data_IF_307123932176
#
_entry.id   IF_307123932176
#
_cell.length_a   1.000
_cell.length_b   1.000
_cell.length_c   1.000
_cell.angle_alpha   90.00
_cell.angle_beta   90.00
_cell.angle_gamma   90.00
#
_symmetry.space_group_name_H-M   'P 1'
#
loop_
_entity.id
_entity.type
_entity.pdbx_description
1 polymer ?
#
# COMPACT_ATOMS: atom_id res chain seq x y z
N UNK A 1 -28.13 5.52 -19.75
CA UNK A 1 -27.79 4.19 -18.54
C UNK A 1 -26.14 4.16 -18.31
N UNK A 2 -25.18 4.17 -19.13
CA UNK A 2 -24.22 3.44 -19.28
C UNK A 2 -23.18 4.92 -18.75
N UNK A 3 -23.70 6.00 -19.08
CA UNK A 3 -22.87 7.14 -19.34
C UNK A 3 -22.28 7.84 -17.65
N UNK A 4 -22.81 7.38 -16.43
CA UNK A 4 -23.18 7.32 -15.24
C UNK A 4 -22.05 6.66 -14.52
N UNK A 5 -21.74 5.30 -15.20
CA UNK A 5 -20.99 3.88 -14.48
C UNK A 5 -19.49 5.05 -15.41
N UNK A 6 -19.16 5.34 -16.77
CA UNK A 6 -18.18 5.57 -16.96
C UNK A 6 -17.72 6.68 -15.86
N UNK A 7 -18.64 7.51 -16.19
CA UNK A 7 -18.10 8.97 -15.42
C UNK A 7 -17.26 8.64 -14.05
N UNK A 8 -18.40 7.29 -13.05
CA UNK A 8 -17.65 7.23 -11.60
C UNK A 8 -16.17 6.12 -11.67
N UNK A 9 -16.29 5.60 -12.93
CA UNK A 9 -14.88 5.09 -13.18
C UNK A 9 -13.58 6.24 -13.67
N UNK A 10 -14.13 7.41 -14.18
CA UNK A 10 -13.00 8.34 -14.42
C UNK A 10 -12.70 9.72 -12.98
N UNK A 11 -13.78 9.25 -12.51
CA UNK A 11 -13.44 9.55 -10.73
C UNK A 11 -12.68 8.84 -10.11
N UNK A 12 -12.63 7.15 -10.26
CA UNK A 12 -11.41 6.81 -9.71
C UNK A 12 -10.35 6.60 -10.18
N UNK A 13 -10.53 6.52 -11.05
CA UNK A 13 -8.87 6.83 -12.66
C UNK A 13 -8.02 8.22 -12.64
N UNK A 14 -8.67 8.81 -11.11
CA UNK A 14 -7.70 10.23 -10.90
C UNK A 14 -6.65 10.41 -10.28
N UNK A 15 -5.83 8.90 -10.31
CA UNK A 15 -4.66 9.46 -9.47
C UNK A 15 -3.08 8.07 -10.84
N UNK A 16 -2.47 8.96 -10.73
CA UNK A 16 -1.74 9.13 -12.32
C UNK A 16 -0.61 7.34 -11.99
N UNK A 17 -0.75 6.37 -12.62
CA UNK A 17 -0.20 5.21 -12.61
C UNK A 17 1.44 5.61 -11.61
N UNK A 18 2.09 6.81 -12.78
CA UNK A 18 3.39 7.63 -12.64
C UNK A 18 3.55 8.04 -10.54
N UNK A 19 2.71 8.37 -10.27
CA UNK A 19 2.62 8.64 -8.53
C UNK A 19 2.44 7.08 -8.06
N UNK A 20 1.77 6.08 -8.21
CA UNK A 20 1.43 5.16 -7.61
C UNK A 20 2.94 4.39 -7.48
N UNK A 21 3.80 4.64 -8.21
CA UNK A 21 5.61 4.14 -8.83
C UNK A 21 6.17 4.60 -8.07
N UNK A 22 6.29 5.86 -8.16
CA UNK A 22 6.90 6.91 -7.13
C UNK A 22 6.81 6.79 -5.75
N UNK A 23 5.42 6.40 -4.83
CA UNK A 23 4.75 5.83 -3.97
C UNK A 23 5.73 4.52 -3.39
N UNK A 24 5.37 3.49 -4.32
CA UNK A 24 6.44 2.18 -4.17
C UNK A 24 7.52 2.49 -4.19
N UNK A 25 8.40 3.37 -4.81
CA UNK A 25 9.84 3.62 -5.13
C UNK A 25 10.00 3.94 -3.73
N UNK A 26 9.86 4.93 -3.12
CA UNK A 26 9.28 6.14 -1.93
C UNK A 26 9.91 4.86 -0.33
N UNK A 27 8.48 3.70 -0.70
CA UNK A 27 8.34 2.96 0.67
C UNK A 27 9.23 1.39 -0.10
N UNK A 28 9.98 1.15 -1.28
CA UNK A 28 11.10 0.38 -1.33
C UNK A 28 12.33 0.56 -0.75
N UNK A 29 12.40 1.88 -0.84
CA UNK A 29 13.58 2.78 -0.43
C UNK A 29 13.91 2.51 1.02
N UNK A 30 12.71 2.19 1.88
CA UNK A 30 12.85 2.39 3.19
C UNK A 30 13.28 1.35 4.17
N UNK A 31 14.50 1.82 4.74
CA UNK A 31 14.84 0.86 5.74
C UNK A 31 13.64 0.07 6.55
N UNK A 32 13.94 -1.87 6.64
CA UNK A 32 13.38 -2.24 6.86
C UNK A 32 11.78 -3.26 6.47
N UNK A 33 11.68 -1.99 5.12
CA UNK A 33 10.40 -2.44 4.60
C UNK A 33 11.36 -3.43 3.33
N UNK A 34 10.62 -4.92 3.40
CA UNK A 34 11.31 -6.57 2.46
C UNK A 34 10.35 -7.01 1.18
N UNK A 35 9.34 -5.75 1.20
CA UNK A 35 8.40 -5.81 0.13
C UNK A 35 7.30 -4.99 0.34
N UNK A 36 6.01 -4.61 -0.83
CA UNK A 36 5.62 -3.86 -1.31
C UNK A 36 4.15 -5.09 -1.48
N UNK A 37 3.25 -5.22 -0.88
CA UNK A 37 2.14 -6.33 -1.35
C UNK A 37 1.02 -5.26 -2.34
N UNK A 38 0.64 -4.09 -1.92
CA UNK A 38 -0.37 -3.28 -2.62
C UNK A 38 0.21 -1.39 -2.18
N UNK A 39 -0.30 -1.19 -3.47
CA UNK A 39 -0.29 0.75 -3.37
C UNK A 39 -1.95 1.58 -3.59
N UNK A 40 -2.35 1.96 -2.65
CA UNK A 40 -3.64 2.30 -3.13
C UNK A 40 -3.66 4.02 -3.08
N UNK A 41 -3.94 4.61 -3.70
CA UNK A 41 -3.84 6.27 -3.57
C UNK A 41 -4.97 6.53 -4.39
N UNK A 42 -5.59 7.92 -3.54
CA UNK A 42 -6.82 8.94 -3.70
C UNK A 42 -7.05 9.80 -3.56
N UNK A 43 -7.63 10.99 -4.33
CA UNK A 43 -8.18 12.13 -3.71
C UNK A 43 -9.03 12.49 -2.95
N UNK A 44 -8.98 13.31 -2.10
CA UNK A 44 -10.01 13.70 -0.94
C UNK A 44 -9.94 15.40 -0.77
N UNK A 45 -10.64 15.41 -2.03
CA UNK A 45 -10.77 17.18 -2.22
C UNK A 45 -9.61 17.49 -3.08
N UNK A 46 -8.87 18.24 -2.92
CA UNK A 46 -7.68 18.72 -3.40
C UNK A 46 -6.51 17.93 -2.84
N UNK A 47 -6.45 16.94 -1.71
CA UNK A 47 -5.40 16.10 -1.25
C UNK A 47 -5.16 14.80 -1.16
N UNK A 48 -3.78 13.96 -1.53
CA UNK A 48 -3.95 12.82 -1.92
C UNK A 48 -3.96 11.98 -0.36
N UNK A 49 -4.42 10.34 -0.48
CA UNK A 49 -4.70 9.99 0.63
C UNK A 49 -4.11 8.29 0.22
N UNK A 50 -3.32 7.36 1.19
CA UNK A 50 -2.53 6.86 0.54
C UNK A 50 -2.98 5.16 1.74
N UNK A 51 -2.67 4.31 1.20
CA UNK A 51 -2.98 2.78 1.74
C UNK A 51 -1.91 2.30 1.37
N UNK A 52 -0.98 1.49 2.13
CA UNK A 52 0.13 0.41 1.40
C UNK A 52 0.01 -0.45 2.38
N UNK A 53 0.05 -2.00 1.55
CA UNK A 53 0.45 -3.31 2.58
C UNK A 53 1.89 -3.35 2.36
N UNK A 54 2.85 -3.41 3.15
CA UNK A 54 4.18 -3.43 3.52
C UNK A 54 4.50 -5.10 3.73
N UNK A 55 5.89 -5.42 3.49
CA UNK A 55 6.46 -6.85 4.35
C UNK A 55 7.70 -6.20 5.01
N UNK A 56 7.25 -6.79 6.61
CA UNK A 56 8.79 -6.22 7.37
C UNK A 56 9.43 -7.98 7.70
N UNK A 57 10.53 -7.78 7.99
CA UNK A 57 11.36 -8.80 8.90
C UNK A 57 10.07 -9.46 10.31
N UNK A 58 9.54 -10.87 9.77
CA UNK A 58 8.69 -11.46 11.31
C UNK A 58 9.41 -11.40 12.27
N UNK A 59 11.04 -11.35 12.54
CA UNK A 59 11.30 -11.65 13.99
C UNK A 59 11.28 -10.06 14.84
N UNK A 60 11.03 -9.09 13.89
CA UNK A 60 10.96 -7.30 15.12
C UNK A 60 9.99 -7.57 15.69
N UNK A 61 10.15 -6.85 16.69
CA UNK A 61 8.89 -6.57 17.90
C UNK A 61 8.05 -5.70 17.10
N UNK A 62 6.87 -5.49 17.60
CA UNK A 62 5.71 -4.68 17.45
C UNK A 62 6.57 -3.21 16.81
N UNK A 63 6.78 -2.87 18.16
CA UNK A 63 7.30 -1.19 18.41
C UNK A 63 8.65 -1.16 16.99
N UNK A 64 9.19 -2.24 16.94
CA UNK A 64 10.68 -1.30 15.59
C UNK A 64 9.62 -2.03 14.19
N UNK A 65 8.42 -2.98 14.11
CA UNK A 65 7.60 -2.52 13.12
C UNK A 65 7.23 -1.02 13.01
N UNK A 66 6.79 -0.54 14.25
CA UNK A 66 5.87 0.64 14.09
C UNK A 66 6.91 1.34 13.80
N UNK A 67 7.96 1.66 14.12
CA UNK A 67 9.00 2.70 13.67
C UNK A 67 9.36 2.47 12.29
N UNK A 68 9.19 1.56 11.57
CA UNK A 68 9.52 1.43 10.17
C UNK A 68 7.96 2.01 9.39
N UNK A 69 7.18 1.41 9.80
CA UNK A 69 6.02 1.96 9.44
C UNK A 69 5.40 3.42 9.35
N UNK A 70 6.21 3.86 10.69
CA UNK A 70 5.77 5.36 10.92
C UNK A 70 7.15 6.26 9.65
N UNK A 71 8.44 6.18 10.22
CA UNK A 71 9.26 6.24 9.15
C UNK A 71 9.27 6.26 7.48
N UNK A 72 8.09 5.20 6.82
CA UNK A 72 7.58 5.08 5.74
C UNK A 72 6.20 6.28 5.50
N UNK A 73 5.98 6.36 6.50
CA UNK A 73 4.41 7.32 6.35
C UNK A 73 5.42 8.92 6.34
N UNK A 74 6.19 8.91 7.27
CA UNK A 74 7.44 10.33 7.21
C UNK A 74 7.85 10.92 6.16
N UNK A 75 8.51 9.66 5.13
CA UNK A 75 9.26 10.09 4.01
C UNK A 75 7.82 9.95 2.66
N UNK A 76 6.69 9.17 2.90
CA UNK A 76 6.14 9.45 1.88
C UNK A 76 5.36 11.00 2.34
N UNK A 77 5.22 11.65 2.88
CA UNK A 77 4.37 12.76 3.10
C UNK A 77 5.89 14.29 2.56
N UNK A 78 7.14 13.38 3.24
CA UNK A 78 8.09 14.38 2.62
C UNK A 78 8.16 14.34 0.81
N UNK A 79 7.95 13.17 0.40
CA UNK A 79 8.74 13.13 -1.04
C UNK A 79 7.55 12.81 -1.95
N UNK A 80 6.11 13.25 -1.25
CA UNK A 80 5.07 13.12 -2.47
C UNK A 80 4.40 14.50 -2.12
N UNK A 81 4.02 15.15 -3.26
CA UNK A 81 3.26 16.52 -3.17
C UNK A 81 1.85 16.71 -2.83
N UNK A 82 1.28 16.96 -1.88
CA UNK A 82 -0.06 17.33 -1.52
C UNK A 82 -1.03 15.73 -0.77
N UNK A 83 0.47 14.72 -0.57
CA UNK A 83 -0.02 13.57 0.81
C UNK A 83 -0.32 14.06 2.14
N UNK A 84 -1.85 14.27 1.86
CA UNK A 84 -1.91 14.51 3.64
C UNK A 84 -1.79 13.42 4.63
N UNK A 85 -2.17 12.48 4.09
CA UNK A 85 -2.01 11.20 5.00
C UNK A 85 -1.73 9.57 4.47
N UNK A 86 -0.90 9.08 5.13
CA UNK A 86 -0.94 7.40 4.59
C UNK A 86 -0.95 6.60 5.79
N UNK A 87 -1.98 5.41 5.43
CA UNK A 87 -2.39 4.54 6.30
C UNK A 87 -1.04 3.31 5.62
N UNK A 88 -0.39 2.57 6.93
CA UNK A 88 0.90 1.74 6.53
C UNK A 88 0.42 0.36 6.97
N UNK A 89 -0.14 -0.76 6.42
CA UNK A 89 -0.31 -1.93 6.93
C UNK A 89 1.00 -2.84 6.84
N UNK A 90 1.46 -3.19 8.32
CA UNK A 90 2.92 -3.74 7.97
C UNK A 90 2.48 -5.30 8.69
N UNK A 91 3.00 -6.21 7.68
CA UNK A 91 2.53 -7.84 7.35
C UNK A 91 4.06 -8.31 7.52
N UNK A 92 4.41 -9.68 8.94
CA UNK A 92 5.36 -9.92 8.61
C UNK A 92 5.96 -11.03 7.35
N UNK A 93 6.69 -11.22 6.62
CA UNK A 93 7.58 -11.48 5.63
C UNK A 93 7.99 -12.77 6.02
N UNK A 94 7.16 -14.29 5.84
CA UNK A 94 7.61 -15.53 6.15
C UNK A 94 8.53 -15.70 5.09
N UNK A 95 9.04 -16.63 5.39
CA UNK A 95 9.82 -17.85 4.16
C UNK A 95 8.62 -18.62 3.34
N UNK A 96 8.95 -18.80 2.54
CA UNK A 96 7.83 -19.09 1.37
C UNK A 96 6.84 -20.59 2.01
N UNK A 97 5.64 -20.27 2.07
CA UNK A 97 5.03 -21.37 2.13
C UNK A 97 3.88 -20.96 3.70
N UNK A 98 4.13 -19.70 4.25
CA UNK A 98 3.22 -19.32 5.82
C UNK A 98 2.57 -17.85 5.04
N UNK A 99 1.61 -18.04 5.27
CA UNK A 99 0.66 -16.57 4.92
C UNK A 99 0.11 -16.00 6.35
N UNK A 100 0.47 -14.66 6.53
CA UNK A 100 0.19 -13.38 7.69
C UNK A 100 -1.64 -13.47 8.01
N UNK A 101 -1.94 -14.02 6.48
CA UNK A 101 -3.83 -13.87 6.49
C UNK A 101 -4.39 -14.99 5.97
N UNK A 102 -4.09 -15.82 6.41
CA UNK A 102 -4.78 -17.50 6.23
C UNK A 102 -6.44 -17.41 6.67
N UNK A 103 -6.39 -16.88 7.65
CA UNK A 103 -7.83 -16.53 8.57
C UNK A 103 -8.67 -15.59 7.63
N UNK A 104 -8.36 -14.57 6.83
CA UNK A 104 -9.11 -13.93 6.41
C UNK A 104 -9.13 -14.53 4.64
N UNK A 105 -8.05 -15.53 4.01
CA UNK A 105 -7.74 -15.73 2.84
C UNK A 105 -9.18 -16.29 2.63
N UNK A 106 -10.05 -16.49 2.47
CA UNK A 106 -11.43 -17.16 2.26
C UNK A 106 -12.17 -16.18 1.77
N UNK A 107 -12.38 -14.98 2.50
CA UNK A 107 -12.84 -13.61 2.43
C UNK A 107 -12.14 -12.99 0.66
N UNK A 108 -11.29 -13.40 0.58
CA UNK A 108 -10.52 -12.32 -0.98
C UNK A 108 -10.56 -13.55 -2.22
N UNK A 109 -10.83 -13.56 -3.63
CA UNK A 109 -10.89 -14.31 -4.39
C UNK A 109 -9.63 -14.79 -4.52
N UNK A 110 -8.72 -16.15 -4.77
CA UNK A 110 -8.12 -16.68 -5.29
C UNK A 110 -7.44 -16.05 -6.14
N UNK A 111 -6.54 -15.34 -5.85
CA UNK A 111 -5.53 -14.42 -6.70
C UNK A 111 -5.01 -15.53 -7.91
N UNK A 112 -5.53 -15.80 -9.27
CA UNK A 112 -5.04 -16.80 -10.41
C UNK A 112 -3.38 -16.07 -10.61
N UNK A 113 -2.47 -17.07 -10.41
CA UNK A 113 -1.19 -16.97 -10.45
C UNK A 113 -0.44 -18.30 -10.44
N UNK A 114 -0.56 -18.70 -11.35
CA UNK A 114 -0.44 -20.13 -12.39
C UNK A 114 -0.84 -20.26 -13.90
N UNK A 115 -0.05 -19.42 -14.58
CA UNK A 115 1.03 -19.76 -15.74
C UNK A 115 2.03 -19.85 -15.54
#
# INVERSE_FOLDING_TARGET
REAARDIYRRLMDSVDPELVEIVREVLAATPGIEGIESVRIRWIGHELRAEADVLSDSELTLVESHLISENAHHRLLHEIPRLSEAIIHTSPKYRSGDSAHLNIAHHFPKTSTDE
#
